data_IF_361515859085
#
_entry.id   IF_361515859085
#
_cell.length_a   1.000
_cell.length_b   1.000
_cell.length_c   1.000
_cell.angle_alpha   90.00
_cell.angle_beta   90.00
_cell.angle_gamma   90.00
#
_symmetry.space_group_name_H-M   'P 1'
#
loop_
_entity.id
_entity.type
_entity.pdbx_description
1 polymer ?
#
# COMPACT_ATOMS: atom_id res chain seq x y z
N UNK A 1 -13.95 -0.74 -17.68
CA UNK A 1 -12.24 -1.57 -18.31
C UNK A 1 -11.72 -2.03 -17.55
N UNK A 2 -11.67 -2.30 -16.14
CA UNK A 2 -10.89 -2.69 -15.04
C UNK A 2 -12.05 -3.83 -14.08
N UNK A 3 -13.27 -2.33 -13.58
CA UNK A 3 -14.15 -2.14 -12.72
C UNK A 3 -15.27 -3.32 -13.51
N UNK A 4 -15.05 -3.73 -14.83
CA UNK A 4 -16.43 -4.90 -15.40
C UNK A 4 -15.43 -6.37 -15.28
N UNK A 5 -14.30 -6.36 -14.76
CA UNK A 5 -14.08 -7.73 -14.92
C UNK A 5 -12.99 -8.14 -13.67
N UNK A 6 -13.12 -7.15 -12.44
CA UNK A 6 -12.92 -7.80 -11.13
C UNK A 6 -14.35 -7.89 -10.46
N UNK A 7 -14.18 -8.30 -9.23
CA UNK A 7 -14.69 -8.47 -8.23
C UNK A 7 -14.73 -6.96 -7.49
N UNK A 8 -15.76 -5.89 -7.17
CA UNK A 8 -15.79 -4.53 -6.71
C UNK A 8 -14.88 -4.74 -5.15
N UNK A 9 -15.03 -5.64 -4.23
CA UNK A 9 -13.78 -5.78 -3.47
C UNK A 9 -12.10 -6.24 -3.69
N UNK A 10 -12.46 -6.88 -5.12
CA UNK A 10 -10.88 -7.19 -5.53
C UNK A 10 -10.58 -5.31 -6.02
N UNK A 11 -11.09 -4.91 -6.41
CA UNK A 11 -10.82 -3.14 -6.51
C UNK A 11 -10.87 -2.29 -5.64
N UNK A 12 -11.21 -3.00 -4.68
CA UNK A 12 -11.16 -1.91 -3.31
C UNK A 12 -9.69 -2.61 -2.94
N UNK A 13 -9.38 -3.24 -3.08
CA UNK A 13 -7.80 -3.71 -2.48
C UNK A 13 -6.90 -3.13 -3.39
N UNK A 14 -7.28 -3.01 -4.96
CA UNK A 14 -6.11 -2.08 -5.63
C UNK A 14 -5.75 -0.82 -4.93
N UNK A 15 -7.08 -0.14 -5.02
CA UNK A 15 -6.80 0.92 -4.49
C UNK A 15 -6.51 1.39 -3.19
N UNK A 16 -6.85 0.90 -1.89
CA UNK A 16 -6.29 0.64 -0.64
C UNK A 16 -4.78 0.49 -0.98
N UNK A 17 -3.91 -0.75 -1.95
CA UNK A 17 -2.72 -0.68 -1.75
C UNK A 17 -2.42 0.75 -2.79
N UNK A 18 -2.79 1.27 -3.48
CA UNK A 18 -2.30 2.48 -4.26
C UNK A 18 -2.32 3.51 -3.42
N UNK A 19 -3.33 3.39 -2.20
CA UNK A 19 -3.65 4.28 -0.89
C UNK A 19 -2.19 4.33 -0.20
N UNK A 20 -1.96 3.45 0.12
CA UNK A 20 -1.08 3.11 0.93
C UNK A 20 0.22 3.99 0.46
N UNK A 21 0.51 2.68 -0.85
CA UNK A 21 1.72 3.71 -1.65
C UNK A 21 1.85 4.94 -1.89
N UNK A 22 0.59 5.90 -1.96
CA UNK A 22 0.68 7.46 -1.71
C UNK A 22 0.98 8.34 -0.60
N UNK A 23 0.41 7.60 0.95
CA UNK A 23 1.00 7.69 1.74
C UNK A 23 2.35 8.11 2.08
N UNK A 24 2.68 6.81 1.77
CA UNK A 24 4.74 6.72 2.00
C UNK A 24 5.04 7.14 1.38
N UNK A 25 4.80 7.80 -0.23
CA UNK A 25 5.54 8.32 -0.93
C UNK A 25 5.24 9.80 -0.18
N UNK A 26 4.18 10.25 -0.02
CA UNK A 26 3.93 11.75 0.38
C UNK A 26 5.18 11.75 1.84
N UNK A 27 4.61 10.57 2.94
CA UNK A 27 6.05 11.01 4.17
C UNK A 27 7.15 11.15 3.65
N UNK A 28 7.65 9.91 2.77
CA UNK A 28 9.03 10.38 2.26
C UNK A 28 9.23 11.45 1.67
N UNK A 29 8.55 12.08 0.86
CA UNK A 29 8.71 13.33 0.05
C UNK A 29 8.97 14.32 1.00
N UNK A 30 7.88 14.40 2.33
CA UNK A 30 7.76 15.28 3.20
C UNK A 30 8.91 15.38 4.29
N UNK A 31 9.93 14.23 4.19
CA UNK A 31 10.77 13.69 5.52
C UNK A 31 10.41 13.89 6.55
N UNK A 32 8.75 13.97 6.99
CA UNK A 32 8.46 13.73 8.21
C UNK A 32 6.88 12.88 8.34
N UNK A 33 6.78 12.15 9.94
CA UNK A 33 7.13 12.58 10.56
C UNK A 33 8.03 11.56 10.94
N UNK A 34 9.42 11.79 11.78
CA UNK A 34 10.63 11.15 12.65
C UNK A 34 10.53 11.42 14.33
N UNK A 35 10.00 10.34 14.21
CA UNK A 35 9.30 10.25 15.71
C UNK A 35 10.86 9.66 16.75
N UNK A 36 11.84 9.18 16.16
CA UNK A 36 12.76 8.84 16.77
C UNK A 36 13.94 9.17 15.59
N UNK A 37 14.67 10.44 15.94
CA UNK A 37 15.75 10.41 14.75
C UNK A 37 16.66 9.66 14.98
N UNK A 38 17.46 9.13 14.29
CA UNK A 38 18.28 7.86 14.41
C UNK A 38 18.02 6.49 14.26
N UNK A 39 17.10 6.29 15.07
CA UNK A 39 16.41 4.92 14.71
C UNK A 39 15.27 4.46 14.31
N UNK A 40 13.84 5.32 14.15
CA UNK A 40 13.10 5.74 13.03
C UNK A 40 12.53 6.36 13.07
N UNK A 41 12.44 6.49 11.39
CA UNK A 41 11.94 7.89 11.29
C UNK A 41 11.10 7.83 9.95
N UNK A 42 11.11 8.87 8.94
CA UNK A 42 10.34 8.85 7.93
C UNK A 42 10.53 7.73 6.77
N UNK A 43 11.63 7.24 6.66
CA UNK A 43 12.26 5.97 5.56
C UNK A 43 11.91 4.73 6.32
N UNK A 44 11.96 4.57 7.44
CA UNK A 44 11.08 3.74 7.81
C UNK A 44 9.62 3.40 7.91
N UNK A 45 9.01 4.33 8.56
CA UNK A 45 7.18 4.91 7.90
C UNK A 45 6.95 4.25 6.43
N UNK A 46 7.73 5.05 5.65
CA UNK A 46 7.83 5.10 4.29
C UNK A 46 7.29 3.67 3.66
N UNK A 47 8.84 2.60 4.52
CA UNK A 47 8.56 0.91 4.30
C UNK A 47 8.01 0.29 4.60
N UNK A 48 6.88 0.75 5.82
CA UNK A 48 5.66 0.41 6.36
C UNK A 48 4.82 0.26 5.20
N UNK A 49 4.66 1.47 4.60
CA UNK A 49 3.62 1.94 3.72
C UNK A 49 3.43 0.71 2.94
N UNK A 50 4.79 0.94 2.27
CA UNK A 50 5.10 0.57 1.28
C UNK A 50 4.59 -1.32 1.47
N UNK A 51 5.10 -2.02 2.69
CA UNK A 51 4.81 -3.29 2.62
C UNK A 51 3.04 -3.21 3.15
N UNK A 52 2.30 -2.59 3.38
CA UNK A 52 0.78 -2.49 3.53
C UNK A 52 0.45 -2.55 2.09
N UNK A 53 0.87 -1.77 1.45
CA UNK A 53 0.56 -1.83 0.07
C UNK A 53 0.93 -2.77 -0.97
N UNK A 54 2.26 -3.42 -0.65
CA UNK A 54 2.62 -4.80 -1.42
C UNK A 54 1.37 -5.83 -0.87
N UNK A 55 0.73 -5.59 0.39
CA UNK A 55 0.45 -7.09 1.41
C UNK A 55 -1.32 -6.94 0.21
N UNK A 56 -1.22 -5.48 0.51
CA UNK A 56 -2.69 -5.57 -0.87
C UNK A 56 -3.14 -6.04 -2.01
N UNK A 57 -1.53 -5.26 -2.36
CA UNK A 57 -1.46 -6.33 -3.92
C UNK A 57 -1.54 -7.29 -4.04
N UNK A 58 -0.67 -8.36 -2.98
CA UNK A 58 -0.31 -9.77 -2.60
C UNK A 58 -1.98 -10.55 -2.52
N UNK A 59 -2.70 -9.65 -1.71
CA UNK A 59 -4.23 -10.58 -1.31
C UNK A 59 -4.98 -10.31 -2.50
N UNK A 60 -5.43 -9.28 -3.27
CA UNK A 60 -5.58 -9.13 -4.34
C UNK A 60 -5.51 -10.36 -5.21
N UNK A 61 -3.96 -10.22 -5.07
CA UNK A 61 -3.43 -11.26 -6.92
C UNK A 61 -4.01 -12.53 -6.31
N UNK A 62 -3.75 -13.22 -4.81
CA UNK A 62 -4.06 -14.52 -4.38
C UNK A 62 -5.13 -14.72 -4.21
N UNK A 63 -6.81 -13.56 -3.57
CA UNK A 63 -7.79 -14.21 -3.49
C UNK A 63 -8.86 -13.92 -4.88
N UNK A 64 -7.90 -13.14 -5.37
CA UNK A 64 -9.29 -12.14 -6.65
C UNK A 64 -9.24 -12.86 -7.95
N UNK A 65 -7.50 -12.89 -8.00
CA UNK A 65 -6.87 -13.52 -9.36
C UNK A 65 -6.81 -14.88 -9.51
N UNK A 66 -6.00 -15.85 -8.41
CA UNK A 66 -5.81 -17.14 -8.74
C UNK A 66 -7.18 -17.92 -7.98
N UNK A 67 -7.61 -17.16 -7.24
CA UNK A 67 -9.27 -17.80 -6.77
C UNK A 67 -8.90 -18.37 -5.42
N UNK A 68 -7.58 -18.76 -4.67
CA UNK A 68 -7.52 -19.47 -3.47
C UNK A 68 -7.64 -18.67 -2.81
#
# INVERSE_FOLDING_TARGET
PLIHVMPLAGFGWLLAGGLFYTVGAVIYGIKKPDPWPGVFGFHEIFHVFVLFGSFCHYWLMYRYIMGI
#
